data_IF_198552654098
#
_entry.id   IF_198552654098
#
_cell.length_a   1.000
_cell.length_b   1.000
_cell.length_c   1.000
_cell.angle_alpha   90.00
_cell.angle_beta   90.00
_cell.angle_gamma   90.00
#
_symmetry.space_group_name_H-M   'P 1'
#
loop_
_entity.id
_entity.type
_entity.pdbx_description
1 polymer ?
#
# COMPACT_ATOMS: atom_id res chain seq x y z
N UNK A 1 -16.24 -19.38 6.15
CA UNK A 1 -15.13 -19.90 5.92
C UNK A 1 -14.07 -18.94 5.85
N UNK A 2 -12.97 -19.58 6.05
CA UNK A 2 -11.56 -18.98 5.81
C UNK A 2 -11.50 -18.47 4.62
N UNK A 3 -10.73 -17.76 3.63
CA UNK A 3 -9.96 -17.35 2.63
C UNK A 3 -8.76 -18.89 2.55
N UNK A 4 -8.88 -19.50 1.37
CA UNK A 4 -7.59 -20.67 1.32
C UNK A 4 -6.10 -19.76 1.79
N UNK A 5 -5.36 -20.54 2.72
CA UNK A 5 -3.95 -20.04 2.53
C UNK A 5 -3.59 -20.34 1.92
N UNK A 6 -2.91 -18.91 1.13
CA UNK A 6 -2.03 -19.04 0.35
C UNK A 6 -2.27 -17.54 -1.29
N UNK A 7 -3.31 -16.92 -1.32
CA UNK A 7 -3.70 -16.16 -2.03
C UNK A 7 -3.08 -14.90 -1.65
N UNK A 8 -2.11 -14.21 -1.97
CA UNK A 8 -1.50 -12.78 -2.26
C UNK A 8 -2.87 -11.81 -2.37
N UNK A 9 -3.67 -11.54 -1.31
CA UNK A 9 -4.91 -10.31 -1.79
C UNK A 9 -4.96 -9.25 -1.08
N UNK A 10 -4.71 -8.41 -1.61
CA UNK A 10 -5.31 -7.02 -0.86
C UNK A 10 -6.19 -6.24 -1.62
N UNK A 11 -7.38 -5.75 -0.98
CA UNK A 11 -7.81 -4.54 -1.27
C UNK A 11 -7.33 -3.55 -0.49
N UNK A 12 -7.30 -2.53 -1.85
CA UNK A 12 -6.40 -0.57 -1.97
C UNK A 12 -7.58 0.12 -1.57
N UNK A 13 -7.37 1.13 -1.02
CA UNK A 13 -8.53 2.20 -0.41
C UNK A 13 -7.84 3.19 -0.80
N UNK A 14 -7.90 3.65 -1.46
CA UNK A 14 -7.22 5.52 -1.50
C UNK A 14 -8.39 6.65 -1.41
N UNK A 15 -7.85 7.74 -0.59
CA UNK A 15 -8.78 8.67 -1.26
C UNK A 15 -8.33 10.16 -0.52
N UNK A 16 -8.62 11.11 -1.35
CA UNK A 16 -7.77 12.89 -0.97
C UNK A 16 -6.80 13.01 -1.76
N UNK A 17 -6.47 12.06 -2.97
CA UNK A 17 -5.18 12.10 -3.69
C UNK A 17 -5.46 13.58 -4.70
N UNK A 18 -6.59 14.25 -4.84
CA UNK A 18 -6.86 15.08 -5.84
C UNK A 18 -7.21 14.87 -7.70
N UNK A 19 -6.82 13.15 -7.33
CA UNK A 19 -7.18 13.21 -8.63
C UNK A 19 -8.16 11.49 -8.56
N UNK A 20 -9.69 11.66 -8.72
CA UNK A 20 -10.48 11.03 -8.99
C UNK A 20 -10.15 9.51 -9.80
N UNK A 21 -9.56 9.16 -10.75
CA UNK A 21 -9.33 8.50 -11.17
C UNK A 21 -8.90 7.20 -10.66
N UNK A 22 -7.94 7.49 -9.51
CA UNK A 22 -7.10 6.64 -8.30
C UNK A 22 -7.45 6.61 -6.91
N UNK A 23 -8.74 7.92 -6.98
CA UNK A 23 -9.51 7.41 -5.51
C UNK A 23 -10.40 6.73 -5.51
N UNK A 24 -10.93 6.01 -4.88
CA UNK A 24 -11.86 4.34 -4.75
C UNK A 24 -11.36 2.93 -3.96
N UNK A 25 -11.84 1.88 -4.08
CA UNK A 25 -11.01 0.90 -3.76
C UNK A 25 -10.88 -0.02 -4.67
N UNK A 26 -10.06 -0.59 -4.90
CA UNK A 26 -9.23 -1.77 -5.86
C UNK A 26 -8.71 -2.84 -5.20
N UNK A 27 -8.95 -3.86 -6.08
CA UNK A 27 -8.68 -4.91 -5.66
C UNK A 27 -7.17 -5.31 -6.61
N UNK A 28 -6.30 -5.91 -5.39
CA UNK A 28 -5.10 -6.66 -5.67
C UNK A 28 -4.62 -8.04 -5.39
N UNK A 29 -4.84 -9.05 -6.39
CA UNK A 29 -4.48 -10.23 -6.44
C UNK A 29 -3.05 -10.52 -7.25
N UNK A 30 -2.44 -11.09 -6.23
CA UNK A 30 -1.05 -11.49 -7.04
C UNK A 30 -0.82 -12.64 -7.50
N UNK A 31 -1.21 -14.07 -6.45
CA UNK A 31 -1.19 -15.41 -6.91
C UNK A 31 -2.38 -16.00 -7.14
N UNK A 32 -2.96 -16.67 -8.03
CA UNK A 32 -2.44 -15.76 -9.41
C UNK A 32 -3.13 -14.04 -9.69
N UNK A 33 -2.46 -13.33 -10.39
CA UNK A 33 -2.56 -11.68 -10.74
C UNK A 33 -3.74 -11.63 -11.40
N UNK A 34 -4.38 -10.21 -10.83
CA UNK A 34 -5.78 -10.12 -10.91
C UNK A 34 -6.58 -8.89 -10.27
N UNK A 35 -7.86 -8.63 -10.57
CA UNK A 35 -8.09 -7.74 -9.16
C UNK A 35 -8.48 -6.12 -10.51
N UNK A 36 -9.43 -5.39 -9.61
CA UNK A 36 -9.54 -4.08 -10.58
C UNK A 36 -8.36 -3.03 -10.37
N UNK A 37 -7.22 -3.48 -9.83
CA UNK A 37 -6.26 -2.66 -9.36
C UNK A 37 -5.80 -2.53 -11.13
N UNK A 38 -5.32 -0.93 -11.35
CA UNK A 38 -5.16 -0.73 -12.69
C UNK A 38 -4.05 -0.88 -13.18
N UNK A 39 -2.92 -1.31 -11.81
CA UNK A 39 -0.81 -1.59 -12.19
C UNK A 39 -1.03 -3.07 -11.60
N UNK A 40 -2.05 -3.77 -11.47
CA UNK A 40 -1.79 -5.07 -10.92
C UNK A 40 -0.69 -5.68 -11.03
N UNK A 41 0.24 -5.94 -12.39
CA UNK A 41 0.91 -6.43 -12.58
C UNK A 41 2.05 -5.53 -11.71
N UNK A 42 2.84 -4.46 -12.13
CA UNK A 42 4.18 -4.00 -11.42
C UNK A 42 3.40 -3.86 -9.78
N UNK A 43 2.12 -3.67 -9.63
CA UNK A 43 2.06 -3.43 -8.30
C UNK A 43 2.66 -5.05 -7.21
N UNK A 44 2.06 -6.14 -8.23
CA UNK A 44 2.68 -7.47 -7.45
C UNK A 44 3.93 -7.51 -7.41
N UNK A 45 4.59 -6.79 -8.47
CA UNK A 45 6.14 -6.81 -8.62
C UNK A 45 6.90 -6.56 -7.89
N UNK A 46 6.27 -5.21 -7.16
CA UNK A 46 6.82 -4.02 -6.62
C UNK A 46 6.49 -5.26 -4.65
N UNK A 47 5.37 -5.65 -4.66
CA UNK A 47 5.33 -6.00 -3.22
C UNK A 47 6.48 -7.18 -2.65
N UNK A 48 6.73 -7.73 -4.09
CA UNK A 48 7.51 -8.80 -4.25
C UNK A 48 8.81 -8.81 -3.50
N UNK A 49 9.12 -7.45 -4.27
CA UNK A 49 10.42 -6.89 -4.47
C UNK A 49 10.63 -6.26 -2.91
N UNK A 50 9.56 -5.67 -2.42
CA UNK A 50 9.79 -4.76 -0.98
C UNK A 50 9.68 -5.94 0.38
N UNK A 51 8.96 -7.42 0.25
CA UNK A 51 8.61 -8.26 1.23
C UNK A 51 9.90 -8.93 1.12
N UNK A 52 10.60 -8.55 1.48
CA UNK A 52 12.20 -9.24 2.03
C UNK A 52 11.47 -9.64 3.94
N UNK A 53 12.67 -10.79 4.34
CA UNK A 53 13.12 -11.12 5.31
C UNK A 53 13.52 -10.37 6.72
N UNK A 54 12.70 -9.95 7.24
CA UNK A 54 13.02 -9.03 8.18
C UNK A 54 12.54 -7.47 7.87
N UNK A 55 11.44 -7.03 6.26
CA UNK A 55 11.56 -5.78 6.25
C UNK A 55 9.51 -6.08 5.92
N UNK A 56 9.02 -5.34 6.82
CA UNK A 56 7.26 -5.19 6.78
C UNK A 56 7.31 -3.93 5.74
N UNK A 57 6.78 -3.97 4.22
CA UNK A 57 6.10 -2.80 3.60
C UNK A 57 4.94 -2.01 4.46
N UNK A 58 4.44 -2.56 4.85
CA UNK A 58 2.94 -2.56 5.89
C UNK A 58 3.17 -2.33 7.23
N UNK A 59 4.27 -2.56 7.78
CA UNK A 59 4.40 -1.76 9.58
C UNK A 59 4.92 -0.30 9.50
N UNK A 60 3.62 0.08 10.51
CA UNK A 60 3.63 1.44 10.30
C UNK A 60 5.05 2.07 10.72
N UNK A 61 5.14 3.63 10.86
CA UNK A 61 5.95 4.35 11.06
C UNK A 61 6.11 4.41 12.92
N UNK A 62 7.13 3.99 13.85
CA UNK A 62 7.59 3.94 14.68
C UNK A 62 6.36 5.46 15.43
N UNK A 63 6.26 5.26 16.85
CA UNK A 63 6.04 6.77 17.41
C UNK A 63 7.01 7.67 17.91
N UNK A 64 8.01 6.78 17.84
CA UNK A 64 9.00 7.47 18.24
C UNK A 64 10.58 8.15 17.14
N UNK A 65 9.94 7.79 15.47
CA UNK A 65 10.66 8.22 14.86
C UNK A 65 10.86 9.49 14.69
N UNK A 66 12.33 9.80 14.01
CA UNK A 66 12.62 11.26 13.49
C UNK A 66 12.56 11.68 12.19
N UNK A 67 10.88 11.97 12.61
CA UNK A 67 10.51 12.59 10.89
C UNK A 67 10.35 14.27 10.65
N UNK A 68 10.95 14.00 9.70
CA UNK A 68 10.75 15.65 8.48
C UNK A 68 9.32 16.21 9.20
N UNK A 69 9.08 16.93 9.58
CA UNK A 69 7.64 17.55 9.65
C UNK A 69 7.15 18.13 8.04
N UNK A 70 7.48 17.57 6.72
CA UNK A 70 7.13 18.12 5.72
C UNK A 70 5.70 17.08 5.53
N UNK A 71 4.68 18.31 4.89
CA UNK A 71 3.45 17.84 4.93
C UNK A 71 3.18 17.90 3.38
N UNK A 72 3.19 16.13 2.42
CA UNK A 72 3.03 15.72 1.20
C UNK A 72 1.45 15.82 0.64
N UNK A 73 0.96 16.36 1.51
CA UNK A 73 -0.40 16.52 0.41
C UNK A 73 -1.44 15.61 1.57
N UNK A 74 -3.10 15.90 1.12
CA UNK A 74 -4.31 14.92 1.67
C UNK A 74 -4.85 13.64 1.95
N UNK A 75 -3.78 12.95 0.69
CA UNK A 75 -3.99 11.76 0.15
C UNK A 75 -3.92 10.59 1.16
N UNK A 76 -4.78 9.75 1.54
CA UNK A 76 -4.42 8.39 2.58
C UNK A 76 -4.56 7.19 1.87
N UNK A 77 -4.21 6.13 2.73
CA UNK A 77 -4.86 4.60 1.71
C UNK A 77 -4.37 3.83 2.86
N UNK A 78 -5.48 2.98 3.37
CA UNK A 78 -5.86 1.53 3.68
C UNK A 78 -5.59 0.53 3.02
N UNK A 79 -4.47 -0.50 3.11
CA UNK A 79 -4.27 -2.07 2.50
C UNK A 79 -4.99 -2.84 3.54
N UNK A 80 -5.89 -3.73 3.14
CA UNK A 80 -6.17 -5.07 3.78
C UNK A 80 -6.09 -6.04 3.26
N UNK A 81 -6.11 -6.91 3.70
CA UNK A 81 -6.20 -8.58 3.30
C UNK A 81 -5.21 -9.76 3.59
N UNK A 82 -4.70 -10.10 2.86
CA UNK A 82 -3.57 -11.19 3.08
C UNK A 82 -2.34 -11.00 2.26
N UNK A 83 -1.06 -10.82 2.57
CA UNK A 83 0.15 -11.09 1.60
C UNK A 83 1.23 -12.01 2.57
N UNK A 84 1.88 -13.02 2.03
CA UNK A 84 2.75 -14.01 2.31
C UNK A 84 1.85 -15.06 3.71
N UNK A 85 0.83 -14.82 3.56
CA UNK A 85 0.45 -15.58 5.03
C UNK A 85 -0.02 -15.05 5.90
N UNK A 86 0.13 -13.62 5.98
CA UNK A 86 0.09 -13.12 7.31
C UNK A 86 -1.00 -11.71 6.74
N UNK A 87 -1.85 -11.40 8.02
CA UNK A 87 -2.79 -10.52 7.52
C UNK A 87 -2.04 -9.19 7.34
N UNK A 88 -2.89 -8.39 6.62
CA UNK A 88 -2.51 -7.01 6.44
C UNK A 88 -3.51 -6.23 7.15
N UNK A 89 -3.41 -4.99 7.49
CA UNK A 89 -4.37 -4.19 8.02
C UNK A 89 -3.37 -2.76 8.04
N UNK A 90 -3.12 -2.07 6.93
CA UNK A 90 -1.97 -0.94 7.01
C UNK A 90 -2.86 0.31 6.69
N UNK A 91 -2.19 1.64 7.57
CA UNK A 91 -2.73 3.04 6.71
C UNK A 91 -1.51 4.00 6.07
N UNK A 92 -1.66 4.53 5.57
CA UNK A 92 -0.85 5.13 5.01
C UNK A 92 -1.15 6.95 4.60
N UNK A 93 -0.40 7.26 4.56
CA UNK A 93 -0.67 8.71 4.85
C UNK A 93 0.89 9.91 4.27
N UNK A 94 0.44 10.96 3.59
CA UNK A 94 1.59 11.76 3.44
C UNK A 94 1.94 12.78 4.76
N UNK A 95 1.59 13.20 5.78
CA UNK A 95 1.57 13.77 6.98
C UNK A 95 3.05 14.17 7.16
N UNK A 96 3.75 13.23 6.73
CA UNK A 96 5.41 13.86 7.44
C UNK A 96 6.18 12.90 6.36
N UNK A 97 7.50 13.42 6.73
CA UNK A 97 8.50 12.49 5.85
C UNK A 97 8.41 11.20 5.83
N UNK A 98 8.17 10.65 6.94
CA UNK A 98 8.87 9.14 7.42
C UNK A 98 7.30 8.43 6.22
N UNK A 99 6.45 8.94 6.20
CA UNK A 99 5.20 8.67 5.92
C UNK A 99 4.82 8.85 4.34
N UNK A 100 5.23 9.99 4.05
CA UNK A 100 5.74 9.84 2.27
C UNK A 100 6.60 8.89 2.22
N UNK A 101 7.79 8.62 2.89
CA UNK A 101 8.44 7.83 2.54
C UNK A 101 8.31 6.32 2.19
N UNK A 102 7.05 6.03 3.69
CA UNK A 102 6.51 4.46 3.00
C UNK A 102 5.17 4.90 2.20
N UNK A 103 5.21 5.43 1.72
CA UNK A 103 4.23 5.76 0.12
C UNK A 103 4.80 5.33 -0.80
N UNK A 104 5.90 6.52 -1.00
CA UNK A 104 6.61 6.18 -2.31
C UNK A 104 7.26 4.85 -2.37
N UNK A 105 7.98 4.13 -1.58
CA UNK A 105 8.32 2.85 -1.30
C UNK A 105 7.39 1.93 -1.86
N UNK A 106 6.01 2.12 -2.12
CA UNK A 106 4.80 1.15 -2.35
C UNK A 106 4.37 1.64 -4.16
N UNK A 107 5.04 2.42 -4.48
CA UNK A 107 4.20 2.94 -6.16
C UNK A 107 4.67 1.56 -6.70
N UNK A 108 4.27 0.80 -7.72
CA UNK A 108 2.31 1.51 -8.12
C UNK A 108 1.49 1.03 -7.65
N UNK A 109 2.01 0.19 -5.99
CA UNK A 109 0.61 -0.35 -5.40
C UNK A 109 -0.15 1.12 -4.94
N UNK A 110 0.40 1.95 -4.29
CA UNK A 110 0.19 3.67 -4.58
C UNK A 110 -0.18 3.85 -5.40
N UNK A 111 -0.38 5.16 -5.81
CA UNK A 111 -0.42 5.98 -6.88
C UNK A 111 0.38 6.72 -6.29
N UNK A 112 1.05 7.61 -7.97
CA UNK A 112 1.94 8.59 -7.65
C UNK A 112 0.84 10.18 -7.48
N UNK A 113 0.81 10.65 -6.44
CA UNK A 113 0.43 11.47 -6.21
C UNK A 113 1.14 12.91 -5.75
N UNK A 114 2.54 13.18 -6.18
CA UNK A 114 3.22 14.24 -6.35
C UNK A 114 3.19 14.72 -7.54
N UNK A 115 2.28 15.82 -7.45
CA UNK A 115 2.26 17.49 -8.53
C UNK A 115 3.84 17.52 -9.01
#
# INVERSE_FOLDING_TARGET
>A
SAPPAGSDRLTVTIGGSGNRAVDGTYTLDCHPRGGTHRSAPAACDRLDEVTRYGRDPFAPVPADANCLMIYGGPATARLTGTWAGRPVDARFSRSNGCEISRWDNLLPVLPDVTG
#
